data_IF_752985574159
#
_entry.id   IF_752985574159
#
_cell.length_a   1.000
_cell.length_b   1.000
_cell.length_c   1.000
_cell.angle_alpha   90.00
_cell.angle_beta   90.00
_cell.angle_gamma   90.00
#
_symmetry.space_group_name_H-M   'P 1'
#
loop_
_entity.id
_entity.type
_entity.pdbx_description
1 polymer ?
#
# COMPACT_ATOMS: atom_id res chain seq x y z
N UNK A 1 -21.16 4.47 10.96
CA UNK A 1 -21.05 3.09 9.89
C UNK A 1 -19.62 2.94 10.51
N UNK A 2 -19.35 1.56 10.42
CA UNK A 2 -18.47 0.63 11.39
C UNK A 2 -17.25 0.66 9.75
N UNK A 3 -15.83 0.82 10.49
CA UNK A 3 -15.21 1.25 8.95
C UNK A 3 -14.83 -0.37 8.37
N UNK A 4 -14.98 -1.13 9.17
CA UNK A 4 -14.92 -2.81 8.24
C UNK A 4 -15.90 -2.98 7.18
N UNK A 5 -16.90 -2.27 7.36
CA UNK A 5 -18.42 -2.27 6.64
C UNK A 5 -17.89 -1.36 5.63
N UNK A 6 -17.72 -0.67 5.77
CA UNK A 6 -17.15 0.53 4.43
C UNK A 6 -16.27 -0.14 3.88
N UNK A 7 -14.97 -0.68 4.11
CA UNK A 7 -14.43 -1.15 3.07
C UNK A 7 -14.72 -2.66 2.21
N UNK A 8 -15.20 -3.22 3.14
CA UNK A 8 -15.88 -4.52 2.18
C UNK A 8 -17.27 -4.08 1.31
N UNK A 9 -18.09 -2.66 1.68
CA UNK A 9 -18.78 -2.69 0.54
C UNK A 9 -18.38 -1.47 -0.93
N UNK A 10 -16.92 -1.16 -0.69
CA UNK A 10 -16.20 -0.89 -1.78
C UNK A 10 -16.83 -0.93 -3.16
N UNK A 11 -17.59 -0.65 -4.34
CA UNK A 11 -17.55 -1.01 -5.48
C UNK A 11 -16.92 -0.16 -6.99
N UNK A 12 -16.56 0.75 -6.31
CA UNK A 12 -16.13 1.60 -7.24
C UNK A 12 -14.59 2.33 -7.03
N UNK A 13 -13.80 2.66 -8.21
CA UNK A 13 -12.31 3.07 -7.90
C UNK A 13 -12.84 4.57 -7.32
N UNK A 14 -11.97 4.85 -6.31
CA UNK A 14 -12.49 6.29 -5.38
C UNK A 14 -11.34 6.38 -4.42
N UNK A 15 -10.77 7.92 -3.84
CA UNK A 15 -9.84 8.36 -3.31
C UNK A 15 -10.38 8.30 -1.62
N UNK A 16 -9.88 7.57 -0.95
CA UNK A 16 -10.34 7.67 0.17
C UNK A 16 -9.60 7.88 1.37
N UNK A 17 -9.56 8.75 2.17
CA UNK A 17 -8.92 9.12 3.69
C UNK A 17 -9.46 8.68 4.73
N UNK A 18 -8.51 7.58 5.30
CA UNK A 18 -8.65 7.18 6.52
C UNK A 18 -7.52 7.98 7.77
N UNK A 19 -8.70 8.24 8.90
CA UNK A 19 -8.03 8.84 9.83
C UNK A 19 -8.70 8.75 11.06
N UNK A 20 -7.96 7.86 11.84
CA UNK A 20 -7.65 7.05 13.36
C UNK A 20 -6.45 6.79 14.21
N UNK A 21 -7.56 7.49 15.40
CA UNK A 21 -6.30 8.04 16.47
C UNK A 21 -5.54 6.32 17.15
N UNK A 22 -6.13 4.98 17.40
CA UNK A 22 -6.24 4.20 18.03
C UNK A 22 -5.13 3.16 16.24
N UNK A 23 -3.89 2.89 16.30
CA UNK A 23 -2.76 2.73 15.26
C UNK A 23 -3.58 1.45 15.37
N UNK A 24 -3.87 -0.10 15.70
CA UNK A 24 -4.47 -1.10 15.73
C UNK A 24 -5.38 -1.20 15.08
N UNK A 25 -6.77 -0.99 15.30
CA UNK A 25 -7.64 -0.44 14.59
C UNK A 25 -7.58 0.29 13.27
N UNK A 26 -6.41 1.12 13.18
CA UNK A 26 -6.39 1.65 11.99
C UNK A 26 -5.78 0.86 10.63
N UNK A 27 -4.33 -0.25 11.41
CA UNK A 27 -4.00 -1.44 10.86
C UNK A 27 -4.89 -2.28 10.16
N UNK A 28 -5.78 -2.58 11.55
CA UNK A 28 -6.82 -3.70 10.69
C UNK A 28 -7.64 -3.11 9.74
N UNK A 29 -8.21 -2.11 9.59
CA UNK A 29 -8.96 -1.53 8.20
C UNK A 29 -8.33 -1.36 6.99
N UNK A 30 -7.08 -0.91 7.34
CA UNK A 30 -6.43 -0.53 6.16
C UNK A 30 -5.99 -1.86 5.59
N UNK A 31 -5.38 -3.32 6.38
CA UNK A 31 -4.88 -4.28 5.88
C UNK A 31 -6.19 -4.76 5.65
N UNK A 32 -7.86 -4.83 5.98
CA UNK A 32 -8.41 -5.08 5.37
C UNK A 32 -9.30 -4.62 3.92
N UNK A 33 -8.80 -3.36 3.58
CA UNK A 33 -8.94 -2.79 2.59
C UNK A 33 -8.43 -3.64 1.22
N UNK A 34 -7.16 -3.08 1.67
CA UNK A 34 -5.76 -4.36 1.15
C UNK A 34 -6.21 -5.52 0.49
N UNK A 35 -6.33 -6.50 1.59
CA UNK A 35 -6.84 -7.70 1.46
C UNK A 35 -8.20 -8.35 0.28
N UNK A 36 -9.38 -7.16 0.35
CA UNK A 36 -10.20 -7.07 -0.70
C UNK A 36 -10.06 -6.79 -1.66
N UNK A 37 -8.53 -5.48 -2.08
CA UNK A 37 -8.49 -5.47 -3.29
C UNK A 37 -7.65 -6.68 -3.95
N UNK A 38 -6.72 -7.28 -2.97
CA UNK A 38 -5.47 -8.18 -3.76
C UNK A 38 -6.46 -9.85 -4.19
N UNK A 39 -7.43 -10.19 -3.64
CA UNK A 39 -8.47 -11.32 -3.38
C UNK A 39 -8.96 -10.93 -4.50
N UNK A 40 -9.51 -9.81 -5.12
CA UNK A 40 -10.36 -9.20 -6.58
C UNK A 40 -8.82 -9.30 -7.67
N UNK A 41 -7.86 -9.88 -7.26
CA UNK A 41 -6.43 -9.37 -8.07
C UNK A 41 -6.21 -8.10 -8.57
N UNK A 42 -6.55 -6.75 -8.16
CA UNK A 42 -5.94 -5.52 -7.79
C UNK A 42 -4.75 -5.23 -7.11
N UNK A 43 -3.74 -4.63 -8.24
CA UNK A 43 -2.22 -4.10 -7.92
C UNK A 43 -2.31 -3.26 -6.47
N UNK A 44 -1.31 -3.40 -5.42
CA UNK A 44 -1.21 -2.27 -4.19
C UNK A 44 0.25 -2.54 -3.92
N UNK A 45 0.13 -0.63 -4.48
CA UNK A 45 1.87 -0.06 -4.11
C UNK A 45 1.72 0.23 -2.55
N UNK A 46 2.19 0.20 -1.53
CA UNK A 46 1.96 0.38 0.14
C UNK A 46 3.19 0.94 0.03
N UNK A 47 3.14 2.45 0.38
CA UNK A 47 4.30 3.55 1.27
C UNK A 47 4.24 3.41 2.64
N UNK A 48 5.52 2.99 3.19
CA UNK A 48 5.62 3.50 4.67
C UNK A 48 7.34 4.15 4.57
N UNK A 49 6.85 4.44 6.07
CA UNK A 49 8.35 5.03 6.08
C UNK A 49 8.88 4.09 7.22
N UNK A 50 8.12 3.09 7.76
CA UNK A 50 8.74 1.42 8.41
C UNK A 50 9.23 0.78 7.51
N UNK A 51 10.66 -0.05 8.33
CA UNK A 51 10.45 -1.37 7.67
C UNK A 51 9.85 -2.14 6.54
N UNK A 52 10.10 -2.13 5.45
CA UNK A 52 9.02 -3.59 4.72
C UNK A 52 8.98 -4.64 5.40
N UNK A 53 9.69 -5.38 5.85
CA UNK A 53 9.95 -6.37 6.18
C UNK A 53 9.19 -6.76 7.39
N UNK A 54 9.07 -4.96 8.52
CA UNK A 54 7.98 -5.20 9.79
C UNK A 54 6.78 -4.97 9.01
N UNK A 55 5.60 -4.40 7.99
CA UNK A 55 5.43 -4.40 7.61
C UNK A 55 4.28 -5.68 6.72
N UNK A 56 5.65 -6.50 6.31
CA UNK A 56 4.87 -7.92 5.76
C UNK A 56 4.59 -8.49 6.84
N UNK A 57 5.71 -8.69 7.99
CA UNK A 57 4.93 -9.12 9.25
C UNK A 57 3.69 -9.20 9.69
N UNK A 58 3.48 -7.57 9.55
CA UNK A 58 1.60 -7.81 10.10
C UNK A 58 0.85 -7.89 9.04
N UNK A 59 0.98 -7.72 8.17
CA UNK A 59 0.07 -8.10 6.82
C UNK A 59 -0.09 -9.46 6.87
N UNK A 60 0.64 -10.77 7.31
CA UNK A 60 0.83 -11.56 7.69
C UNK A 60 -0.10 -12.01 8.90
N UNK A 61 0.18 -11.37 9.98
CA UNK A 61 -0.62 -11.78 11.45
C UNK A 61 -2.10 -11.30 11.16
N UNK A 62 -2.53 -10.41 9.97
CA UNK A 62 -3.90 -9.72 9.64
C UNK A 62 -3.98 -10.79 8.30
N UNK A 63 -3.47 -12.25 8.25
CA UNK A 63 -4.55 -12.79 7.02
C UNK A 63 -4.07 -12.47 5.58
N UNK A 64 -3.29 -11.99 5.47
CA UNK A 64 -2.74 -11.26 3.97
C UNK A 64 -1.57 -12.43 3.41
N UNK A 65 -1.77 -13.07 2.55
CA UNK A 65 -0.51 -13.93 1.94
C UNK A 65 0.06 -13.17 1.06
N UNK A 66 1.42 -12.05 2.14
CA UNK A 66 2.13 -11.69 1.27
C UNK A 66 3.31 -11.83 0.10
N UNK A 67 3.54 -13.29 0.52
CA UNK A 67 4.55 -13.91 -0.46
C UNK A 67 3.64 -14.44 -1.80
N UNK A 68 2.66 -15.04 -1.60
CA UNK A 68 2.14 -15.14 -2.69
C UNK A 68 1.63 -13.87 -3.67
N UNK A 69 0.97 -12.86 -3.13
CA UNK A 69 0.57 -11.40 -3.81
C UNK A 69 2.25 -10.82 -4.32
N UNK A 70 2.65 -11.17 -3.51
CA UNK A 70 4.49 -10.86 -3.94
C UNK A 70 4.89 -11.46 -5.47
N UNK A 71 4.71 -12.77 -5.20
CA UNK A 71 4.97 -13.26 -6.33
C UNK A 71 4.31 -13.50 -7.62
N UNK A 72 3.08 -12.84 -7.05
CA UNK A 72 2.11 -12.39 -8.41
C UNK A 72 2.02 -11.04 -8.62
N UNK A 73 2.87 -10.27 -8.01
CA UNK A 73 3.63 -9.00 -8.41
C UNK A 73 2.17 -8.22 -8.58
N UNK A 74 1.78 -8.13 -7.47
CA UNK A 74 0.07 -7.93 -6.80
C UNK A 74 0.03 -7.01 -5.56
N UNK A 75 1.21 -7.21 -4.88
CA UNK A 75 1.53 -6.29 -3.84
C UNK A 75 3.26 -5.89 -3.93
N UNK A 76 3.35 -4.69 -3.97
CA UNK A 76 4.45 -4.19 -4.00
C UNK A 76 4.51 -3.14 -2.21
N UNK A 77 5.66 -3.20 -1.67
CA UNK A 77 5.47 -2.62 -0.01
C UNK A 77 6.82 -1.61 -0.46
N UNK A 78 7.28 -0.51 -0.73
CA UNK A 78 7.95 0.25 -0.77
C UNK A 78 8.12 1.45 0.42
N UNK A 79 9.84 1.02 0.88
CA UNK A 79 9.83 2.34 2.22
C UNK A 79 10.26 4.00 1.23
N UNK A 80 9.52 4.71 2.02
CA UNK A 80 9.65 6.06 1.50
C UNK A 80 11.32 7.01 1.86
N UNK A 81 11.62 7.29 1.18
CA UNK A 81 13.31 7.49 1.36
C UNK A 81 13.11 8.67 1.74
N UNK A 82 13.78 9.48 2.56
CA UNK A 82 14.07 11.11 2.47
C UNK A 82 14.05 11.76 1.65
N UNK A 83 13.82 12.25 0.88
CA UNK A 83 13.75 12.70 -0.32
C UNK A 83 14.21 14.22 -0.08
N UNK A 84 14.25 14.73 1.09
CA UNK A 84 14.55 16.29 1.34
C UNK A 84 16.14 16.03 1.69
N UNK A 85 16.52 14.82 1.93
CA UNK A 85 17.92 14.60 1.57
C UNK A 85 18.77 13.94 0.81
N UNK A 86 17.95 13.89 -0.44
CA UNK A 86 18.53 13.67 -1.56
C UNK A 86 19.58 14.79 -2.53
N UNK A 87 21.03 14.05 -3.05
CA UNK A 87 21.69 14.74 -3.80
C UNK A 87 21.56 15.78 -4.31
N UNK A 88 21.03 15.17 -5.25
CA UNK A 88 20.26 15.86 -6.74
C UNK A 88 19.24 16.98 -6.14
N UNK A 89 18.54 17.18 -5.30
CA UNK A 89 17.26 18.01 -4.47
C UNK A 89 16.18 17.04 -4.39
N UNK A 90 14.91 17.89 -3.50
CA UNK A 90 13.69 17.08 -3.27
C UNK A 90 13.21 16.56 -4.83
N UNK A 91 13.43 17.18 -5.80
CA UNK A 91 12.63 17.31 -6.94
C UNK A 91 13.08 15.86 -7.55
N UNK A 92 14.63 15.81 -7.88
CA UNK A 92 14.87 14.24 -8.25
C UNK A 92 14.77 12.99 -7.19
N UNK A 93 14.98 13.43 -5.78
CA UNK A 93 14.26 12.71 -4.84
C UNK A 93 13.25 12.13 -5.57
N UNK A 94 12.15 13.11 -5.06
CA UNK A 94 10.48 12.45 -5.79
C UNK A 94 10.44 11.85 -7.17
N UNK A 95 11.16 12.32 -8.09
CA UNK A 95 11.18 11.30 -9.53
C UNK A 95 11.54 10.37 -9.43
N UNK A 96 12.69 9.96 -8.65
CA UNK A 96 13.68 8.51 -8.58
C UNK A 96 12.26 7.75 -7.86
N UNK A 97 11.98 8.15 -6.72
CA UNK A 97 10.81 7.37 -6.40
C UNK A 97 9.57 7.00 -6.84
N UNK A 98 8.80 7.90 -7.41
CA UNK A 98 7.88 7.49 -8.24
C UNK A 98 8.19 6.99 -9.85
N UNK A 99 9.70 6.38 -10.45
CA UNK A 99 10.16 6.01 -10.97
C UNK A 99 10.10 4.29 -10.62
N UNK A 100 10.81 4.15 -9.10
CA UNK A 100 11.20 2.58 -8.71
C UNK A 100 10.11 2.25 -8.40
N UNK A 101 8.92 2.95 -7.47
CA UNK A 101 8.16 2.59 -7.00
C UNK A 101 6.72 2.21 -8.92
N UNK A 102 6.86 2.64 -9.79
CA UNK A 102 5.84 2.69 -10.73
C UNK A 102 6.82 1.09 -11.54
N UNK A 103 7.97 0.81 -11.28
CA UNK A 103 8.24 0.02 -12.15
C UNK A 103 7.76 -1.36 -12.12
N UNK A 104 7.58 -1.47 -13.76
CA UNK A 104 7.08 -2.74 -14.48
C UNK A 104 5.25 -2.81 -13.48
N UNK A 105 4.73 -1.81 -13.61
CA UNK A 105 3.56 -1.73 -13.50
C UNK A 105 2.83 -1.18 -14.47
N UNK A 106 1.67 -2.05 -14.88
CA UNK A 106 0.63 -1.55 -15.74
C UNK A 106 0.65 -0.36 -16.08
N UNK A 107 0.18 0.30 -17.39
CA UNK A 107 -0.21 1.47 -17.58
C UNK A 107 -1.65 1.85 -16.88
N UNK A 108 -2.34 2.83 -16.11
CA UNK A 108 -3.00 3.25 -15.55
C UNK A 108 -4.52 2.95 -16.86
N UNK A 109 -5.18 2.23 -16.63
CA UNK A 109 -6.48 2.20 -17.39
C UNK A 109 -7.60 3.17 -17.57
N UNK A 110 -7.56 3.46 -19.20
CA UNK A 110 -8.20 5.16 -19.27
C UNK A 110 -9.71 5.30 -18.99
#
# INVERSE_FOLDING_TARGET
>A
MDPIEFVDNISSKQHILHVITDENKAKQVQFRFIGNGLLKKEHCIYMTHESPEKIKHEMIENGIDVERFASDSLLKIYKVPDILKDPDGPLEGFKKMISDMTAGSPPPEE
#
